data_IF_627344089431
#
_entry.id   IF_627344089431
#
_cell.length_a   1.000
_cell.length_b   1.000
_cell.length_c   1.000
_cell.angle_alpha   90.00
_cell.angle_beta   90.00
_cell.angle_gamma   90.00
#
_symmetry.space_group_name_H-M   'P 1'
#
loop_
_entity.id
_entity.type
_entity.pdbx_description
1 polymer ?
#
# COMPACT_ATOMS: atom_id res chain seq x y z
N UNK A 1 -8.55 0.58 35.44
CA UNK A 1 -7.57 0.20 33.90
C UNK A 1 -8.91 -0.27 33.27
N UNK A 2 -8.88 0.69 31.76
CA UNK A 2 -9.28 0.90 31.00
C UNK A 2 -8.16 0.57 29.84
N UNK A 3 -8.34 -0.56 29.28
CA UNK A 3 -7.14 -1.06 27.93
C UNK A 3 -8.27 -0.57 26.64
N UNK A 4 -7.79 0.50 26.25
CA UNK A 4 -7.98 0.62 24.88
C UNK A 4 -7.39 0.16 23.61
N UNK A 5 -8.08 -0.60 22.95
CA UNK A 5 -7.57 -1.76 21.66
C UNK A 5 -6.77 -0.30 20.82
N UNK A 6 -6.02 -0.47 20.83
CA UNK A 6 -4.72 -0.18 19.62
C UNK A 6 -5.51 -0.42 18.08
N UNK A 7 -5.66 1.18 17.29
CA UNK A 7 -6.46 1.01 15.86
C UNK A 7 -5.26 0.73 14.81
N UNK A 8 -5.58 -0.78 14.40
CA UNK A 8 -4.51 -1.39 13.16
C UNK A 8 -4.52 0.14 12.00
N UNK A 9 -3.70 -0.12 11.64
CA UNK A 9 -3.20 0.18 10.11
C UNK A 9 -4.27 0.78 9.51
N UNK A 10 -4.46 1.54 8.95
CA UNK A 10 -5.29 2.55 7.59
C UNK A 10 -3.93 2.48 6.79
N UNK A 11 -3.59 1.32 6.02
CA UNK A 11 -3.65 1.61 4.31
C UNK A 11 -4.56 2.90 3.86
N UNK A 12 -3.99 3.33 3.51
CA UNK A 12 -4.71 4.44 2.44
C UNK A 12 -5.38 4.16 1.13
N UNK A 13 -6.88 3.45 1.19
CA UNK A 13 -7.28 3.05 0.13
C UNK A 13 -6.76 4.06 -1.12
N UNK A 14 -6.56 2.95 -2.00
CA UNK A 14 -6.33 4.06 -2.99
C UNK A 14 -7.37 4.04 -3.41
N UNK A 15 -7.88 5.19 -3.92
CA UNK A 15 -9.09 5.74 -4.24
C UNK A 15 -10.14 4.81 -5.22
N UNK A 16 -11.62 4.41 -4.51
CA UNK A 16 -12.08 3.02 -4.94
C UNK A 16 -12.54 3.08 -6.36
N UNK A 17 -12.52 1.88 -6.57
CA UNK A 17 -12.39 1.89 -8.47
C UNK A 17 -13.95 2.28 -8.67
N UNK A 18 -13.94 3.38 -8.81
CA UNK A 18 -15.34 4.27 -9.16
C UNK A 18 -14.90 3.41 -11.11
N UNK A 19 -15.93 2.57 -11.63
CA UNK A 19 -16.10 2.10 -13.00
C UNK A 19 -16.11 3.35 -13.38
N UNK A 20 -14.96 3.23 -14.49
CA UNK A 20 -15.26 4.33 -15.93
C UNK A 20 -16.53 3.83 -17.01
N UNK A 21 -17.35 5.03 -17.19
CA UNK A 21 -18.20 4.54 -17.83
C UNK A 21 -18.52 2.71 -17.66
N UNK A 22 -18.89 2.82 -16.36
CA UNK A 22 -19.73 1.50 -16.43
C UNK A 22 -18.90 0.50 -16.60
N UNK A 23 -17.89 0.13 -16.89
CA UNK A 23 -17.17 -0.80 -17.60
C UNK A 23 -16.06 -1.22 -16.47
N UNK A 24 -15.98 -2.88 -16.47
CA UNK A 24 -14.73 -3.37 -15.52
C UNK A 24 -13.33 -3.24 -15.50
N UNK A 25 -13.01 -2.26 -14.43
CA UNK A 25 -12.32 -2.22 -13.42
C UNK A 25 -11.58 -2.31 -12.35
N UNK A 26 -9.84 -2.42 -12.05
CA UNK A 26 -9.48 -2.72 -10.95
C UNK A 26 -8.37 -1.83 -11.17
N UNK A 27 -7.85 -1.17 -9.87
CA UNK A 27 -6.15 -0.81 -9.70
C UNK A 27 -6.07 -0.80 -8.45
N UNK A 28 -4.28 -0.99 -8.57
CA UNK A 28 -3.97 -1.45 -7.11
C UNK A 28 -2.60 -0.64 -7.27
N UNK A 29 -1.77 -0.45 -5.85
CA UNK A 29 -0.51 -0.49 -5.57
C UNK A 29 -0.20 -1.01 -5.15
N UNK A 30 1.28 -1.94 -5.12
CA UNK A 30 1.37 -3.14 -4.27
C UNK A 30 2.96 -2.84 -4.48
N UNK A 31 3.46 -3.54 -3.27
CA UNK A 31 5.02 -2.87 -3.17
C UNK A 31 5.23 -4.45 -3.25
N UNK A 32 6.78 -4.56 -3.77
CA UNK A 32 7.89 -4.97 -4.44
C UNK A 32 7.93 -6.63 -2.90
N UNK A 33 7.62 -7.53 -3.69
CA UNK A 33 7.84 -8.63 -2.65
C UNK A 33 6.85 -8.94 -2.03
N UNK A 34 5.66 -8.28 -2.15
CA UNK A 34 4.08 -8.51 -1.01
C UNK A 34 3.29 -9.00 -1.92
N UNK A 35 2.45 -8.66 -1.58
CA UNK A 35 0.96 -9.28 -2.09
C UNK A 35 0.08 -8.09 -1.61
N UNK A 36 -0.47 -7.81 -2.72
CA UNK A 36 -1.71 -6.68 -2.67
C UNK A 36 -3.23 -7.23 -3.97
N UNK A 37 -4.28 -6.65 -2.50
CA UNK A 37 -5.43 -6.94 -3.16
C UNK A 37 -6.35 -5.78 -4.60
N UNK A 38 -6.03 -6.07 -5.71
CA UNK A 38 -6.99 -5.86 -6.68
C UNK A 38 -8.21 -6.03 -6.99
N UNK A 39 -9.15 -4.60 -6.12
CA UNK A 39 -10.66 -5.11 -6.17
C UNK A 39 -10.90 -4.80 -7.44
N UNK A 40 -11.97 -5.12 -8.27
CA UNK A 40 -12.29 -5.16 -9.55
C UNK A 40 -13.97 -5.08 -9.46
N UNK A 41 -14.42 -3.69 -9.98
CA UNK A 41 -15.41 -2.97 -9.87
C UNK A 41 -16.45 -3.19 -11.33
N UNK A 42 -17.44 -3.16 -11.44
CA UNK A 42 -18.52 -3.13 -12.32
C UNK A 42 -18.76 -4.54 -13.15
N UNK A 43 -18.75 -5.18 -11.49
CA UNK A 43 -19.56 -6.78 -11.72
C UNK A 43 -21.21 -6.41 -12.01
N UNK A 44 -21.67 -6.82 -12.56
CA UNK A 44 -23.36 -6.34 -12.58
C UNK A 44 -23.76 -7.61 -11.56
N UNK A 45 -24.81 -7.14 -11.36
CA UNK A 45 -26.13 -8.30 -10.28
C UNK A 45 -26.24 -9.57 -11.42
N UNK A 46 -25.48 -10.57 -11.25
CA UNK A 46 -25.05 -12.01 -12.03
C UNK A 46 -26.62 -12.91 -12.09
N UNK A 47 -26.85 -13.71 -12.84
CA UNK A 47 -27.63 -14.89 -12.82
C UNK A 47 -26.21 -16.39 -12.56
N UNK A 48 -26.44 -17.20 -11.78
CA UNK A 48 -25.95 -18.30 -11.21
C UNK A 48 -25.34 -18.86 -12.90
N UNK A 49 -23.90 -18.86 -12.66
CA UNK A 49 -22.84 -19.26 -14.09
C UNK A 49 -21.83 -17.83 -14.07
N UNK A 50 -22.15 -16.81 -13.90
CA UNK A 50 -21.54 -16.19 -14.18
C UNK A 50 -20.19 -15.98 -13.86
N UNK A 51 -19.53 -15.43 -15.36
CA UNK A 51 -18.06 -16.01 -14.54
C UNK A 51 -17.05 -14.49 -14.61
N UNK A 52 -16.53 -13.66 -13.70
CA UNK A 52 -15.34 -12.68 -13.77
C UNK A 52 -13.80 -13.53 -13.58
N UNK A 53 -13.18 -13.12 -14.64
CA UNK A 53 -11.92 -13.64 -15.17
C UNK A 53 -10.58 -12.22 -14.65
N UNK A 54 -9.77 -12.72 -14.28
CA UNK A 54 -8.78 -11.59 -14.32
C UNK A 54 -7.41 -12.37 -14.76
N UNK A 55 -6.79 -11.67 -15.55
CA UNK A 55 -5.77 -12.21 -16.12
C UNK A 55 -4.50 -11.28 -15.05
N UNK A 56 -3.80 -11.95 -14.63
CA UNK A 56 -2.65 -11.19 -14.01
C UNK A 56 -2.33 -10.38 -14.92
N UNK A 57 -0.91 -9.04 -14.44
CA UNK A 57 0.03 -8.22 -15.42
C UNK A 57 1.25 -8.96 -15.69
N UNK A 58 2.00 -9.30 -16.79
CA UNK A 58 3.47 -9.63 -16.77
C UNK A 58 3.96 -9.64 -15.50
N UNK A 59 5.07 -10.47 -14.93
CA UNK A 59 5.67 -10.81 -13.89
C UNK A 59 4.97 -10.58 -12.36
N UNK A 60 3.73 -10.78 -12.55
CA UNK A 60 3.19 -10.64 -11.39
C UNK A 60 2.72 -12.36 -11.07
N UNK A 61 2.12 -12.94 -9.62
CA UNK A 61 1.41 -13.78 -9.88
C UNK A 61 -0.51 -13.64 -9.18
N UNK A 62 -1.59 -13.96 -9.53
CA UNK A 62 -2.50 -14.12 -8.68
C UNK A 62 -2.18 -15.44 -7.44
N UNK A 63 -2.08 -15.36 -6.13
CA UNK A 63 -1.91 -16.27 -5.34
C UNK A 63 -3.27 -16.64 -4.73
N UNK A 64 -4.23 -15.59 -4.96
CA UNK A 64 -5.30 -15.48 -4.23
C UNK A 64 -6.54 -15.25 -5.02
N UNK A 65 -8.01 -15.67 -4.56
CA UNK A 65 -9.26 -15.29 -4.92
C UNK A 65 -10.04 -15.58 -3.87
N UNK A 66 -10.12 -15.11 -2.58
CA UNK A 66 -10.52 -15.18 -1.48
C UNK A 66 -12.06 -16.24 -1.48
N UNK A 67 -11.83 -17.61 -1.31
CA UNK A 67 -13.14 -18.77 -1.61
C UNK A 67 -13.91 -18.71 -0.92
N UNK A 68 -14.98 -18.97 -1.72
CA UNK A 68 -16.42 -19.02 -0.80
C UNK A 68 -16.78 -17.88 0.32
N UNK A 69 -16.65 -16.64 -0.27
CA UNK A 69 -17.80 -15.46 0.26
C UNK A 69 -19.47 -15.92 0.00
N UNK A 70 -20.13 -15.85 0.12
CA UNK A 70 -21.90 -16.28 0.19
C UNK A 70 -22.37 -15.41 -1.06
N UNK A 71 -22.00 -16.96 -1.89
CA UNK A 71 -23.11 -16.33 -3.02
C UNK A 71 -21.75 -16.60 -4.51
N UNK A 72 -20.49 -16.86 -4.83
CA UNK A 72 -19.18 -16.67 -5.32
C UNK A 72 -18.37 -17.88 -4.66
N UNK A 73 -18.07 -18.29 -6.04
CA UNK A 73 -16.73 -19.50 -6.01
C UNK A 73 -15.52 -18.67 -6.43
N UNK A 74 -14.62 -18.65 -5.64
CA UNK A 74 -13.01 -18.57 -6.31
C UNK A 74 -12.54 -19.67 -6.97
N UNK A 75 -11.48 -19.18 -7.92
CA UNK A 75 -10.64 -20.19 -8.47
C UNK A 75 -9.40 -19.57 -8.75
N UNK A 76 -8.31 -20.33 -8.35
CA UNK A 76 -7.20 -19.59 -9.01
C UNK A 76 -6.35 -20.59 -9.90
N UNK A 77 -6.12 -19.91 -11.59
CA UNK A 77 -5.03 -21.09 -12.18
C UNK A 77 -3.86 -21.85 -11.83
N UNK A 78 -3.59 -23.33 -11.89
CA UNK A 78 -2.25 -23.77 -11.47
C UNK A 78 -1.19 -23.20 -11.95
N UNK A 79 -1.21 -22.19 -13.01
CA UNK A 79 0.02 -21.26 -13.56
C UNK A 79 -0.09 -20.09 -12.81
N UNK A 80 -0.90 -19.56 -11.79
CA UNK A 80 -0.84 -18.48 -11.03
C UNK A 80 -1.00 -17.03 -11.93
N UNK A 81 -1.51 -17.27 -13.52
CA UNK A 81 -2.03 -16.26 -13.96
C UNK A 81 -3.11 -16.21 -14.90
N UNK A 82 -4.32 -16.78 -13.85
CA UNK A 82 -5.27 -16.14 -14.04
C UNK A 82 -5.82 -16.38 -12.80
N UNK A 83 -6.90 -16.19 -12.34
CA UNK A 83 -8.25 -16.08 -11.25
C UNK A 83 -9.62 -16.06 -11.68
N UNK A 84 -11.08 -16.87 -11.50
CA UNK A 84 -12.27 -16.36 -11.69
C UNK A 84 -12.79 -16.89 -10.61
N UNK A 85 -13.65 -16.00 -10.41
CA UNK A 85 -15.36 -15.94 -9.71
C UNK A 85 -16.11 -16.16 -10.29
N UNK A 86 -17.11 -17.23 -9.90
CA UNK A 86 -18.11 -17.75 -10.29
C UNK A 86 -19.19 -17.55 -9.47
N UNK A 87 -20.36 -16.82 -9.89
CA UNK A 87 -21.52 -16.70 -9.25
C UNK A 87 -22.87 -18.03 -8.70
N UNK A 88 -22.59 -18.70 -7.67
CA UNK A 88 -23.31 -19.66 -7.15
C UNK A 88 -24.21 -19.63 -6.74
N UNK A 89 -25.30 -18.68 -6.94
CA UNK A 89 -26.65 -18.37 -6.74
C UNK A 89 -26.50 -17.31 -5.24
N UNK A 90 -25.70 -16.67 -5.12
CA UNK A 90 -26.10 -15.21 -4.25
C UNK A 90 -25.96 -14.35 -4.38
N UNK A 91 -26.74 -13.20 -3.83
CA UNK A 91 -26.91 -11.63 -4.02
C UNK A 91 -25.46 -11.20 -4.09
N UNK A 92 -24.96 -10.58 -4.91
CA UNK A 92 -23.68 -9.76 -5.06
C UNK A 92 -23.84 -9.11 -3.79
N UNK A 93 -22.94 -8.47 -2.84
CA UNK A 93 -22.68 -7.71 -1.65
C UNK A 93 -23.03 -6.46 -2.56
N UNK A 94 -23.09 -5.30 -1.82
CA UNK A 94 -24.01 -4.00 -2.20
C UNK A 94 -23.08 -3.10 -3.14
N UNK A 95 -22.24 -3.41 -2.88
CA UNK A 95 -21.06 -3.01 -4.08
C UNK A 95 -20.42 -3.18 -4.98
N UNK A 96 -20.85 -4.94 -6.09
CA UNK A 96 -20.33 -5.24 -6.82
C UNK A 96 -18.92 -5.77 -7.10
N UNK A 97 -18.00 -5.81 -5.79
CA UNK A 97 -16.56 -5.60 -5.91
C UNK A 97 -16.15 -6.81 -5.65
N UNK A 98 -15.35 -7.63 -6.36
CA UNK A 98 -14.53 -8.31 -6.30
C UNK A 98 -13.21 -8.61 -6.24
N UNK A 99 -12.47 -9.21 -5.24
CA UNK A 99 -11.01 -8.49 -4.93
C UNK A 99 -10.27 -9.93 -5.35
N UNK A 100 -8.76 -9.74 -5.89
CA UNK A 100 -8.12 -10.61 -6.33
C UNK A 100 -6.61 -10.24 -5.57
N UNK A 101 -5.83 -11.59 -4.97
CA UNK A 101 -4.74 -11.34 -4.65
C UNK A 101 -3.49 -11.78 -5.55
N UNK A 102 -2.74 -10.35 -5.82
CA UNK A 102 -1.61 -10.61 -6.82
C UNK A 102 -0.30 -10.27 -5.96
N UNK A 103 0.43 -11.44 -6.37
CA UNK A 103 1.72 -11.10 -5.70
C UNK A 103 2.77 -10.49 -6.72
N UNK A 104 3.52 -9.43 -6.17
CA UNK A 104 4.62 -8.38 -6.95
C UNK A 104 5.69 -9.32 -6.34
N UNK A 105 6.60 -9.43 -7.63
CA UNK A 105 8.01 -9.75 -7.12
C UNK A 105 9.34 -8.90 -6.73
N UNK A 106 9.93 -9.54 -6.04
CA UNK A 106 10.74 -8.49 -5.02
C UNK A 106 11.79 -7.69 -5.47
N UNK A 107 12.04 -8.22 -7.10
CA UNK A 107 13.30 -7.23 -7.64
C UNK A 107 12.36 -6.51 -8.60
N UNK A 108 10.65 -6.14 -8.49
CA UNK A 108 9.99 -5.59 -9.22
C UNK A 108 10.57 -3.78 -8.82
N UNK A 109 10.65 -3.21 -9.85
CA UNK A 109 10.97 -1.46 -9.52
C UNK A 109 9.85 -0.85 -9.60
N UNK A 110 9.83 0.14 -8.24
CA UNK A 110 8.98 1.16 -7.74
C UNK A 110 8.55 1.93 -8.83
N UNK A 111 7.48 2.24 -8.87
CA UNK A 111 7.13 3.07 -9.97
C UNK A 111 6.35 2.59 -11.20
N UNK A 112 6.64 1.16 -11.26
CA UNK A 112 6.52 0.58 -12.47
C UNK A 112 5.11 0.23 -12.46
N UNK A 113 4.52 0.88 -13.90
CA UNK A 113 3.08 0.38 -14.16
C UNK A 113 3.30 -0.68 -14.81
N UNK A 114 2.50 -2.19 -14.42
CA UNK A 114 3.18 -3.03 -15.00
C UNK A 114 1.64 -3.09 -16.27
N UNK A 115 1.87 -4.73 -17.30
CA UNK A 115 1.34 -4.13 -18.49
C UNK A 115 0.30 -5.33 -18.46
N UNK A 116 -0.63 -5.63 -19.49
CA UNK A 116 -1.06 -6.55 -19.77
C UNK A 116 -1.81 -7.19 -18.98
N UNK A 117 -2.40 -6.37 -17.72
CA UNK A 117 -3.84 -6.97 -16.72
C UNK A 117 -5.03 -6.91 -17.55
N UNK A 118 -6.03 -7.45 -17.69
CA UNK A 118 -7.35 -7.76 -18.18
C UNK A 118 -8.42 -8.73 -17.20
N UNK A 119 -9.59 -8.04 -17.60
CA UNK A 119 -10.86 -8.69 -17.16
C UNK A 119 -11.52 -8.96 -17.78
N UNK A 120 -12.20 -10.47 -17.56
CA UNK A 120 -13.29 -10.61 -18.99
C UNK A 120 -14.54 -10.80 -18.06
N UNK A 121 -15.75 -10.95 -18.25
CA UNK A 121 -16.94 -11.18 -17.84
C UNK A 121 -17.34 -12.51 -19.09
N UNK A 122 -17.84 -13.35 -18.54
CA UNK A 122 -19.11 -14.16 -19.09
C UNK A 122 -20.07 -14.92 -18.62
N UNK A 123 -21.52 -14.50 -19.42
CA UNK A 123 -22.45 -15.59 -18.66
C UNK A 123 -21.78 -17.09 -18.38
N UNK A 124 -23.01 -17.62 -18.22
CA UNK A 124 -23.10 -19.06 -17.68
C UNK A 124 -23.01 -20.14 -19.20
N UNK A 125 -22.76 -19.48 -20.82
CA UNK A 125 -21.99 -20.45 -21.67
C UNK A 125 -21.51 -20.06 -22.05
N UNK A 126 -20.22 -19.24 -21.43
CA UNK A 126 -19.00 -18.84 -21.52
C UNK A 126 -19.31 -18.05 -22.88
N UNK A 127 -20.22 -16.99 -23.09
CA UNK A 127 -20.20 -16.18 -24.13
C UNK A 127 -19.40 -14.55 -23.64
N UNK A 128 -18.95 -13.69 -23.86
CA UNK A 128 -18.59 -12.81 -23.98
C UNK A 128 -19.42 -11.90 -23.31
N UNK A 129 -19.48 -10.60 -22.20
CA UNK A 129 -20.26 -9.85 -22.04
C UNK A 129 -19.69 -8.50 -21.64
N UNK A 130 -19.01 -8.46 -20.60
CA UNK A 130 -17.86 -7.25 -20.75
C UNK A 130 -16.69 -7.30 -20.67
N UNK A 131 -15.29 -6.56 -21.05
CA UNK A 131 -14.61 -7.13 -21.26
C UNK A 131 -13.72 -5.69 -20.47
N UNK A 132 -12.69 -5.66 -19.87
CA UNK A 132 -11.84 -4.50 -18.75
C UNK A 132 -10.26 -4.94 -18.96
N UNK A 133 -9.99 -3.67 -18.09
CA UNK A 133 -8.69 -3.78 -17.65
C UNK A 133 -8.44 -3.76 -16.53
N UNK A 134 -7.35 -3.83 -15.66
CA UNK A 134 -6.87 -3.54 -14.36
C UNK A 134 -5.36 -2.59 -14.69
N UNK A 135 -5.38 -1.82 -14.00
CA UNK A 135 -3.89 -1.06 -13.88
C UNK A 135 -3.02 -1.55 -11.98
N UNK A 136 -2.08 -2.20 -12.45
CA UNK A 136 -1.49 -2.28 -11.11
C UNK A 136 -0.13 -1.57 -11.41
N UNK A 137 0.76 -0.59 -10.33
CA UNK A 137 1.67 0.23 -9.86
C UNK A 137 2.54 -0.74 -8.93
N UNK A 138 3.68 -1.17 -9.36
CA UNK A 138 4.38 -1.49 -8.34
C UNK A 138 4.72 -0.31 -7.28
N UNK A 139 4.49 -0.46 -6.06
CA UNK A 139 4.67 0.43 -5.03
C UNK A 139 5.83 0.65 -4.75
N UNK A 140 6.13 1.84 -3.45
CA UNK A 140 7.10 1.48 -2.55
C UNK A 140 7.18 0.50 -0.80
N UNK A 141 8.19 0.30 -0.53
CA UNK A 141 8.19 -0.73 0.67
C UNK A 141 8.23 0.64 1.90
N UNK A 142 7.89 0.34 3.07
CA UNK A 142 7.60 1.27 4.07
C UNK A 142 9.14 1.31 4.45
N UNK A 143 9.37 2.79 4.46
CA UNK A 143 11.07 2.75 5.35
C UNK A 143 10.61 2.66 6.38
N UNK A 144 11.27 2.27 7.36
CA UNK A 144 11.81 1.85 8.69
C UNK A 144 12.29 3.57 9.45
N UNK A 145 12.21 3.77 10.48
CA UNK A 145 12.49 4.50 11.30
C UNK A 145 12.72 4.09 12.62
N UNK A 146 14.44 3.69 13.15
CA UNK A 146 14.94 3.08 13.98
C UNK A 146 15.60 3.61 15.18
N UNK A 147 16.03 5.06 14.81
CA UNK A 147 16.39 6.14 15.66
C UNK A 147 15.55 7.49 15.61
N UNK A 148 15.60 7.77 16.23
CA UNK A 148 15.96 7.58 17.82
C UNK A 148 14.57 6.99 18.36
N UNK A 149 15.05 6.03 19.66
CA UNK A 149 14.04 4.68 20.15
C UNK A 149 12.95 5.92 20.30
N UNK A 150 11.43 5.42 20.52
CA UNK A 150 10.41 5.83 21.01
C UNK A 150 10.39 6.24 22.02
N UNK A 151 9.85 7.30 23.11
CA UNK A 151 9.75 7.48 23.97
C UNK A 151 11.17 7.86 25.03
N UNK A 152 12.00 8.17 24.27
CA UNK A 152 13.31 8.65 24.80
C UNK A 152 13.92 10.31 25.21
N UNK A 153 14.43 10.86 26.09
CA UNK A 153 14.05 12.37 25.90
C UNK A 153 15.12 11.99 25.13
N UNK A 154 15.36 13.45 24.25
CA UNK A 154 16.54 13.69 22.95
C UNK A 154 16.94 15.26 23.28
N UNK A 155 18.14 15.33 22.79
CA UNK A 155 18.30 16.85 22.43
C UNK A 155 17.55 17.28 21.50
N UNK A 156 17.99 18.60 21.17
CA UNK A 156 16.50 19.75 19.94
C UNK A 156 17.06 19.18 18.60
N UNK A 157 18.38 18.22 18.50
CA UNK A 157 18.68 17.91 17.16
C UNK A 157 19.11 16.17 17.22
N UNK A 158 18.42 15.36 17.66
CA UNK A 158 18.94 14.23 17.67
C UNK A 158 19.04 13.51 16.04
N UNK A 159 19.81 12.24 16.14
CA UNK A 159 20.24 11.93 14.40
C UNK A 159 18.89 10.75 14.03
N UNK A 160 18.24 10.88 13.54
CA UNK A 160 17.44 10.03 12.85
C UNK A 160 17.59 8.95 11.93
N UNK A 161 17.65 7.75 11.59
CA UNK A 161 18.10 7.14 11.18
C UNK A 161 17.22 5.83 10.97
N UNK A 162 17.42 4.82 10.01
CA UNK A 162 16.63 3.92 9.39
C UNK A 162 17.03 2.93 7.95
N UNK A 163 15.80 2.36 7.63
CA UNK A 163 16.19 1.98 6.47
C UNK A 163 14.64 2.22 5.21
N UNK A 164 15.32 2.26 4.08
CA UNK A 164 14.14 2.75 2.61
C UNK A 164 15.10 1.80 1.44
N UNK A 165 14.05 1.90 0.75
CA UNK A 165 14.43 1.25 -0.22
C UNK A 165 15.52 1.65 -0.94
N UNK A 166 16.86 1.27 -1.62
CA UNK A 166 17.89 1.86 -2.13
C UNK A 166 17.85 2.95 -2.98
N UNK A 167 18.45 4.03 -2.90
CA UNK A 167 18.12 5.20 -3.60
C UNK A 167 16.88 5.80 -3.62
N UNK A 168 16.09 5.67 -2.90
CA UNK A 168 14.66 6.43 -2.39
C UNK A 168 15.40 7.91 -2.40
N UNK A 169 14.10 9.22 -1.69
CA UNK A 169 15.06 10.16 -1.13
C UNK A 169 13.89 9.96 0.18
N UNK A 170 14.25 10.04 1.31
CA UNK A 170 13.70 10.02 2.49
C UNK A 170 13.57 11.31 3.04
N UNK A 171 12.65 12.20 3.52
CA UNK A 171 12.39 13.47 4.53
C UNK A 171 11.72 12.86 5.65
N UNK A 172 12.15 13.30 6.66
CA UNK A 172 11.53 13.07 7.87
C UNK A 172 10.91 14.43 8.38
N UNK A 173 9.74 13.79 8.79
CA UNK A 173 9.10 15.06 9.30
C UNK A 173 8.58 15.08 10.79
N UNK A 174 8.04 16.28 11.19
CA UNK A 174 7.68 16.28 12.52
C UNK A 174 6.26 16.08 12.74
N UNK A 175 5.56 16.54 13.97
CA UNK A 175 4.01 15.99 14.50
C UNK A 175 2.95 17.25 13.47
N UNK A 176 3.80 18.39 13.18
CA UNK A 176 3.12 19.55 12.16
C UNK A 176 3.35 19.16 10.97
N UNK A 177 3.83 17.94 10.13
CA UNK A 177 4.19 17.55 8.93
C UNK A 177 5.43 18.55 8.18
N UNK A 178 5.78 19.44 9.46
CA UNK A 178 6.90 20.09 8.45
C UNK A 178 8.30 19.30 8.78
N UNK A 179 9.06 19.20 7.29
CA UNK A 179 10.20 18.80 6.97
C UNK A 179 11.49 19.03 7.81
N UNK A 180 11.89 18.05 8.72
CA UNK A 180 13.18 18.73 9.79
C UNK A 180 15.00 18.16 8.72
N UNK A 181 14.42 17.29 8.43
CA UNK A 181 15.74 16.41 7.41
C UNK A 181 15.19 15.67 6.30
N UNK A 182 16.22 15.97 4.86
CA UNK A 182 15.99 15.16 3.97
C UNK A 182 17.12 14.36 3.58
N UNK A 183 17.43 13.33 2.68
CA UNK A 183 18.58 12.36 2.81
C UNK A 183 18.12 11.31 1.48
N UNK A 184 19.26 10.79 1.08
CA UNK A 184 19.10 9.70 -0.12
C UNK A 184 18.99 8.72 0.28
N UNK A 185 18.78 7.18 0.82
CA UNK A 185 18.85 6.03 0.99
C UNK A 185 20.22 5.33 0.44
N UNK A 186 21.12 4.85 0.47
CA UNK A 186 22.22 4.28 0.48
C UNK A 186 22.16 2.57 -0.42
N UNK A 187 23.02 2.37 -1.12
CA UNK A 187 22.64 1.29 -2.16
C UNK A 187 22.28 0.00 -1.07
N UNK A 188 22.86 -0.25 0.20
CA UNK A 188 22.02 -0.86 0.76
C UNK A 188 21.03 -0.88 1.89
N UNK A 189 20.48 0.67 1.31
CA UNK A 189 19.37 0.75 2.07
C UNK A 189 18.95 1.65 3.41
N UNK A 190 20.12 1.62 3.68
CA UNK A 190 20.45 2.42 4.86
C UNK A 190 20.39 4.06 4.59
N UNK A 191 19.88 4.73 5.93
CA UNK A 191 19.78 6.30 5.90
C UNK A 191 20.09 6.51 6.76
N UNK A 192 20.87 8.33 7.53
CA UNK A 192 20.45 8.89 8.26
C UNK A 192 20.52 10.63 7.95
N UNK A 193 19.69 10.95 8.60
CA UNK A 193 20.05 12.68 8.50
C UNK A 193 19.87 13.42 10.23
N UNK A 194 20.38 14.70 9.99
CA UNK A 194 20.07 15.51 11.29
C UNK A 194 19.54 16.48 10.75
N UNK A 195 18.27 17.10 12.16
CA UNK A 195 17.72 18.47 11.96
C UNK A 195 18.34 19.63 11.98
N UNK A 196 17.71 20.03 10.58
CA UNK A 196 18.72 21.22 10.21
C UNK A 196 18.15 22.22 11.46
N UNK A 197 17.14 22.11 12.03
CA UNK A 197 16.69 23.08 12.86
C UNK A 197 16.37 22.55 13.94
N UNK A 198 16.57 22.96 15.15
CA UNK A 198 15.99 22.16 16.17
C UNK A 198 14.29 22.37 16.47
N UNK A 199 14.32 20.73 16.99
CA UNK A 199 12.86 20.57 17.50
C UNK A 199 12.44 21.60 17.91
N UNK A 200 11.34 21.50 18.49
CA UNK A 200 10.46 22.35 19.65
C UNK A 200 10.35 21.41 20.80
N UNK A 201 10.89 22.45 21.72
CA UNK A 201 11.06 21.44 23.06
C UNK A 201 10.36 20.82 23.55
N UNK A 202 9.96 19.76 24.15
CA UNK A 202 8.58 18.94 24.94
C UNK A 202 8.33 17.87 23.94
N UNK A 203 6.76 17.13 23.88
CA UNK A 203 6.46 16.27 23.35
C UNK A 203 6.44 16.60 21.75
N UNK A 204 6.91 15.79 21.23
CA UNK A 204 7.15 15.76 19.15
C UNK A 204 7.16 14.21 18.48
N UNK A 205 6.73 13.96 17.61
CA UNK A 205 6.69 12.99 16.51
C UNK A 205 7.45 12.98 15.31
N UNK A 206 7.91 11.98 15.24
CA UNK A 206 8.86 11.86 13.49
C UNK A 206 8.38 10.96 12.99
N UNK A 207 7.77 10.91 11.84
CA UNK A 207 8.02 9.74 10.50
C UNK A 207 9.05 9.83 9.57
N UNK A 208 9.05 9.18 8.78
CA UNK A 208 9.95 9.28 7.68
C UNK A 208 9.08 8.70 6.31
N UNK A 209 8.93 9.69 5.34
CA UNK A 209 8.43 9.39 3.76
C UNK A 209 9.61 9.07 2.75
N UNK A 210 9.52 7.84 2.26
CA UNK A 210 10.36 7.79 1.42
C UNK A 210 9.51 8.25 0.37
N UNK A 211 10.52 8.41 -1.35
CA UNK A 211 10.23 8.68 -2.77
C UNK A 211 10.47 8.54 -3.50
N UNK A 212 10.01 7.68 -4.36
CA UNK A 212 10.85 6.55 -5.50
C UNK A 212 10.13 6.55 -7.01
N UNK A 213 10.18 7.15 -8.01
CA UNK A 213 10.34 7.28 -9.31
C UNK A 213 8.35 7.54 -9.12
N UNK A 214 8.31 8.53 -8.28
CA UNK A 214 6.37 9.31 -8.50
C UNK A 214 5.81 7.95 -7.71
N UNK A 215 6.48 7.61 -6.79
CA UNK A 215 5.82 6.73 -5.54
C UNK A 215 6.04 6.53 -4.27
N UNK A 216 5.58 7.37 -3.69
CA UNK A 216 5.90 7.34 -2.12
C UNK A 216 5.41 6.22 -0.65
N UNK A 217 5.95 6.31 0.02
CA UNK A 217 5.75 5.19 1.23
C UNK A 217 5.82 5.86 2.85
N UNK A 218 5.33 5.61 3.42
CA UNK A 218 5.54 6.42 4.98
C UNK A 218 6.12 5.36 6.18
N UNK A 219 7.16 5.56 7.00
CA UNK A 219 7.13 4.62 8.09
C UNK A 219 6.27 4.69 9.19
N UNK A 220 5.83 4.02 10.35
CA UNK A 220 5.55 4.00 11.66
C UNK A 220 5.86 5.65 11.99
N UNK A 221 4.86 6.40 13.47
CA UNK A 221 5.40 6.96 13.65
C UNK A 221 5.97 7.06 15.30
N UNK A 222 6.92 7.60 15.57
CA UNK A 222 7.93 7.50 16.77
C UNK A 222 7.42 8.74 17.65
N UNK A 223 6.96 8.79 18.52
CA UNK A 223 6.84 9.71 19.64
C UNK A 223 7.91 9.88 20.20
N UNK A 224 8.36 11.45 20.80
CA UNK A 224 9.69 11.42 20.89
C UNK A 224 9.28 12.44 21.78
N UNK A 225 10.31 13.18 22.86
CA UNK A 225 10.11 14.44 24.22
C UNK A 225 11.49 15.12 24.07
N UNK A 226 11.76 16.30 23.22
CA UNK A 226 12.77 16.78 23.05
C UNK A 226 13.31 17.35 24.25
N UNK A 227 14.16 17.84 24.95
CA UNK A 227 14.84 18.67 26.56
C UNK A 227 14.53 19.64 25.63
N UNK A 228 13.92 20.41 27.53
CA UNK A 228 13.94 22.05 26.84
C UNK A 228 15.55 22.88 26.63
N UNK A 229 15.96 23.28 26.29
CA UNK A 229 17.46 23.86 26.14
C UNK A 229 17.38 24.30 27.99
N UNK A 230 18.12 24.15 28.66
CA UNK A 230 18.16 25.09 29.80
C UNK A 230 19.34 26.16 29.65
N UNK A 231 18.35 27.28 29.58
CA UNK A 231 18.70 28.78 29.21
C UNK A 231 20.09 28.51 29.66
N UNK A 232 21.18 29.36 28.75
CA UNK A 232 22.02 29.53 28.96
C UNK A 232 21.92 30.78 29.88
N UNK A 233 22.34 30.60 31.72
CA UNK A 233 21.94 31.91 32.61
C UNK A 233 22.77 33.36 31.50
N UNK A 234 21.93 34.53 31.73
CA UNK A 234 22.53 35.99 31.68
C UNK A 234 22.83 35.79 32.76
N UNK A 235 24.39 35.97 32.90
CA UNK A 235 25.12 36.78 33.92
C UNK A 235 24.42 38.52 33.45
#
# INVERSE_FOLDING_TARGET
>A
MVGGVVAGVLAVPGAPAAARDGGLWGAATIAPGREGIVEVAGVPEGAEGVTLTLIAPRGTRVTGAPLDASGYRGSVAADGRSAAYTVTGGVPGPDGVLPFVLAVPADAVPGTRLRDCSLRLTDARGVPRAVGRCSVTVGLASPTLTHPLSGVPLAARPEVSGTAHPGAQVTVRDKEDQETCATTAAPDGTWSCTPGTGLPAGANRLQAVAALNGVSAMSEQIDIVVAAEAGAGRQ
#
